data_IF_582482784368
#
_entry.id   IF_582482784368
#
_cell.length_a   1.000
_cell.length_b   1.000
_cell.length_c   1.000
_cell.angle_alpha   90.00
_cell.angle_beta   90.00
_cell.angle_gamma   90.00
#
_symmetry.space_group_name_H-M   'P 1'
#
loop_
_entity.id
_entity.type
_entity.pdbx_description
1 polymer ?
#
# COMPACT_ATOMS: atom_id res chain seq x y z
N UNK A 1 -2.72 -1.39 -5.39
CA UNK A 1 -2.85 -2.10 -4.62
C UNK A 1 -1.95 -3.62 -4.55
N UNK A 2 -1.79 -3.51 -3.47
CA UNK A 2 -0.42 -4.42 -2.85
C UNK A 2 -0.67 -5.17 -3.34
N UNK A 3 -1.54 -6.59 -2.44
CA UNK A 3 -1.49 -7.77 -2.69
C UNK A 3 -0.38 -9.07 -2.83
N UNK A 4 0.03 -8.97 -1.63
CA UNK A 4 1.46 -9.87 -0.94
C UNK A 4 1.10 -11.46 -1.16
N UNK A 5 1.66 -12.18 -2.25
CA UNK A 5 1.27 -13.24 -2.61
C UNK A 5 1.39 -14.26 -0.76
N UNK A 6 0.86 -14.93 -0.60
CA UNK A 6 0.94 -15.92 0.98
C UNK A 6 0.02 -15.08 1.89
N UNK A 7 0.14 -13.55 1.77
CA UNK A 7 -0.64 -12.67 2.81
C UNK A 7 -1.58 -12.36 2.84
N UNK A 8 -2.11 -11.54 1.68
CA UNK A 8 -3.23 -11.31 0.73
C UNK A 8 -4.36 -11.79 1.27
N UNK A 9 -5.33 -11.62 2.30
CA UNK A 9 -7.02 -12.21 2.15
C UNK A 9 -8.01 -11.81 1.28
N UNK A 10 -7.42 -10.98 0.74
CA UNK A 10 -8.29 -10.34 -0.71
C UNK A 10 -9.79 -10.09 -0.20
N UNK A 11 -10.23 -9.69 0.88
CA UNK A 11 -10.64 -9.11 1.55
C UNK A 11 -11.19 -7.38 1.14
N UNK A 12 -12.38 -6.58 0.23
CA UNK A 12 -12.16 -5.42 0.07
C UNK A 12 -12.95 -4.84 1.71
N UNK A 13 -13.44 -5.46 1.93
CA UNK A 13 -14.04 -4.62 3.49
C UNK A 13 -13.34 -4.35 3.99
N UNK A 14 -11.96 -4.61 4.14
CA UNK A 14 -10.36 -4.41 5.06
C UNK A 14 -9.93 -3.37 4.35
N UNK A 15 -10.43 -2.99 3.16
CA UNK A 15 -9.11 -2.53 2.31
C UNK A 15 -9.05 -1.07 2.68
N UNK A 16 -8.05 -0.61 3.81
CA UNK A 16 -7.41 0.78 3.49
C UNK A 16 -6.39 1.29 2.32
N UNK A 17 -6.36 2.46 2.96
CA UNK A 17 -5.23 3.39 2.26
C UNK A 17 -4.10 3.51 2.59
N UNK A 18 -3.13 2.48 2.58
CA UNK A 18 -1.85 2.55 3.79
C UNK A 18 -0.52 3.35 3.10
N UNK A 19 0.13 4.45 3.73
CA UNK A 19 0.71 5.38 3.35
C UNK A 19 2.56 4.52 3.38
N UNK A 20 3.07 4.77 2.50
CA UNK A 20 4.54 4.24 2.56
C UNK A 20 5.24 4.83 3.32
N UNK A 21 6.33 3.88 4.34
CA UNK A 21 7.13 4.92 5.40
C UNK A 21 8.08 6.68 4.81
N UNK A 22 8.30 6.66 5.97
CA UNK A 22 9.21 7.65 5.66
C UNK A 22 8.45 9.51 5.68
N UNK A 23 7.35 9.17 6.39
CA UNK A 23 6.67 10.60 7.02
C UNK A 23 7.24 11.55 7.80
N UNK A 24 8.07 10.27 8.91
CA UNK A 24 8.12 11.41 10.40
C UNK A 24 7.48 10.30 11.47
N UNK A 25 8.00 10.33 12.53
CA UNK A 25 7.61 9.94 13.96
C UNK A 25 6.04 10.35 13.68
N UNK A 26 5.15 9.79 13.74
CA UNK A 26 3.51 10.44 14.20
C UNK A 26 3.18 11.06 13.00
N UNK A 27 3.51 10.99 11.55
CA UNK A 27 3.30 11.58 10.12
C UNK A 27 3.19 10.40 9.56
N UNK A 28 2.52 10.91 8.30
CA UNK A 28 1.61 10.23 7.43
C UNK A 28 2.62 10.42 6.04
N UNK A 29 2.92 9.99 5.33
CA UNK A 29 2.94 10.26 3.92
C UNK A 29 2.13 10.50 3.17
N UNK A 30 1.85 11.82 2.22
CA UNK A 30 1.24 12.49 1.04
C UNK A 30 0.08 11.31 0.75
N UNK A 31 -0.76 11.17 0.78
CA UNK A 31 -1.70 10.04 -0.26
C UNK A 31 -1.39 9.64 -1.11
N UNK A 32 -0.27 10.17 -2.12
CA UNK A 32 -0.25 9.87 -3.29
C UNK A 32 1.06 8.88 -2.85
N UNK A 33 1.85 8.90 -2.17
CA UNK A 33 2.10 7.48 -1.72
C UNK A 33 1.96 6.69 -0.89
N UNK A 34 0.91 6.17 -1.08
CA UNK A 34 -0.06 5.38 -0.72
C UNK A 34 -0.52 3.98 -1.51
N UNK A 35 -0.84 3.03 -0.88
CA UNK A 35 -1.24 1.96 -1.37
C UNK A 35 -2.78 1.26 -0.77
N UNK A 36 -3.95 1.19 -1.82
CA UNK A 36 -4.88 -0.45 -1.41
C UNK A 36 -3.84 -1.41 -0.87
N UNK A 37 -4.53 -1.75 0.28
CA UNK A 37 -4.32 -2.59 0.98
C UNK A 37 -5.14 -2.80 2.14
N UNK A 38 -5.61 -4.27 1.57
CA UNK A 38 -6.00 -5.27 3.06
C UNK A 38 -5.78 -5.78 4.63
N UNK A 39 -6.65 -5.84 5.42
CA UNK A 39 -5.62 -6.08 6.85
C UNK A 39 -4.33 -6.67 6.87
N UNK A 40 -4.42 -7.82 6.14
CA UNK A 40 -3.72 -8.50 6.25
C UNK A 40 -1.94 -7.94 5.31
N UNK A 41 -2.35 -7.14 4.46
CA UNK A 41 -1.43 -7.06 3.51
C UNK A 41 -0.63 -5.73 4.50
N UNK A 42 -1.67 -4.67 5.25
CA UNK A 42 -1.50 -3.16 5.62
C UNK A 42 -0.64 -3.86 6.90
N UNK A 43 -1.33 -4.92 7.73
CA UNK A 43 -0.04 -5.40 8.72
C UNK A 43 1.13 -5.87 8.23
N UNK A 44 1.83 -6.18 6.94
CA UNK A 44 2.68 -6.99 6.74
C UNK A 44 3.66 -5.53 6.34
N UNK A 45 2.98 -4.99 5.99
CA UNK A 45 4.32 -3.13 5.07
C UNK A 45 4.39 -2.89 6.62
N UNK A 46 3.44 -2.81 7.35
CA UNK A 46 3.92 -1.84 8.54
C UNK A 46 4.50 -2.60 9.97
N UNK A 47 4.96 -4.26 9.29
CA UNK A 47 6.17 -5.08 10.26
C UNK A 47 5.51 -5.34 11.13
N UNK A 48 4.38 -5.38 11.27
CA UNK A 48 3.49 -5.67 12.78
C UNK A 48 3.05 -7.35 12.59
N UNK A 49 3.51 -7.97 11.51
CA UNK A 49 3.56 -9.46 11.15
C UNK A 49 5.17 -9.45 10.38
N UNK A 50 5.88 -10.47 9.77
CA UNK A 50 7.25 -10.81 9.26
C UNK A 50 7.13 -12.26 8.86
N UNK A 51 6.12 -12.11 8.42
CA UNK A 51 6.31 -13.32 6.99
C UNK A 51 6.70 -13.56 5.82
N UNK A 52 7.25 -11.73 4.93
CA UNK A 52 8.15 -12.02 4.08
C UNK A 52 9.47 -10.97 4.93
N UNK A 53 10.55 -10.49 3.95
CA UNK A 53 11.33 -10.33 4.08
C UNK A 53 11.32 -8.28 4.15
N UNK A 54 12.04 -7.63 4.80
CA UNK A 54 11.28 -6.10 4.37
C UNK A 54 11.48 -5.62 3.25
N UNK A 55 12.58 -6.01 2.55
CA UNK A 55 12.79 -5.15 1.17
C UNK A 55 11.62 -5.72 0.22
N UNK A 56 11.41 -7.12 0.51
CA UNK A 56 10.47 -7.53 -0.38
C UNK A 56 8.79 -7.07 0.00
N UNK A 57 8.51 -6.79 1.14
CA UNK A 57 7.35 -5.85 1.89
C UNK A 57 7.54 -4.25 1.42
N UNK A 58 8.87 -3.58 1.73
CA UNK A 58 9.10 -2.33 0.53
C UNK A 58 8.67 -2.03 -0.90
N UNK A 59 9.22 -3.61 -1.41
CA UNK A 59 8.89 -3.21 -3.12
C UNK A 59 7.73 -3.74 -3.24
N UNK A 60 6.89 -4.21 -2.86
CA UNK A 60 5.42 -4.57 -3.07
C UNK A 60 4.49 -3.36 -2.23
N UNK A 61 4.91 -3.01 -1.23
CA UNK A 61 4.07 -1.42 -1.10
C UNK A 61 4.09 -0.61 -2.60
N UNK A 62 5.69 -0.44 -2.53
CA UNK A 62 6.12 0.36 -3.88
C UNK A 62 5.52 0.16 -5.23
N UNK A 63 4.88 -0.89 -5.76
CA UNK A 63 4.23 -1.53 -6.93
C UNK A 63 3.11 -1.03 -6.43
N UNK A 64 2.14 -1.48 -4.90
CA UNK A 64 0.98 -1.32 -4.69
C UNK A 64 0.61 0.11 -4.68
N UNK A 65 1.38 1.38 -4.78
CA UNK A 65 1.54 2.24 -4.93
C UNK A 65 1.28 3.08 -6.18
N UNK A 66 2.18 2.15 -7.46
CA UNK A 66 2.00 2.67 -8.73
C UNK A 66 0.57 2.02 -9.41
N UNK A 67 -0.08 0.70 -8.88
CA UNK A 67 -1.30 0.11 -9.23
C UNK A 67 -2.35 1.26 -8.89
N UNK A 68 -2.20 2.03 -7.65
CA UNK A 68 -2.82 2.73 -6.53
C UNK A 68 -3.29 4.07 -7.74
N UNK A 69 -1.99 4.50 -7.83
CA UNK A 69 -1.70 6.05 -8.68
C UNK A 69 -2.69 5.35 -10.08
N UNK A 70 -2.24 4.96 -10.83
CA UNK A 70 -3.09 4.66 -11.92
C UNK A 70 -4.43 3.65 -12.43
N UNK A 71 -5.03 3.26 -11.37
CA UNK A 71 -6.15 3.29 -10.45
C UNK A 71 -6.65 4.46 -10.59
N UNK A 72 -6.78 5.87 -10.12
CA UNK A 72 -7.32 7.08 -9.56
C UNK A 72 -7.41 7.82 -10.99
N UNK A 73 -6.29 7.97 -11.71
CA UNK A 73 -5.49 8.01 -13.23
C UNK A 73 -7.02 7.71 -14.03
N UNK A 74 -6.92 6.02 -14.34
CA UNK A 74 -7.80 6.05 -15.08
C UNK A 74 -9.60 5.95 -14.51
N UNK A 75 -10.15 6.49 -13.15
CA UNK A 75 -10.96 6.97 -12.23
C UNK A 75 -11.10 8.47 -12.44
N UNK A 76 -10.35 9.33 -12.93
CA UNK A 76 -10.75 10.63 -12.94
C UNK A 76 -10.28 11.68 -12.09
N UNK A 77 -9.66 10.84 -10.43
CA UNK A 77 -9.22 11.00 -9.62
C UNK A 77 -7.99 12.03 -9.15
N UNK A 78 -6.96 11.55 -10.20
CA UNK A 78 -6.26 12.80 -10.15
C UNK A 78 -5.54 12.94 -12.12
N UNK A 79 -4.91 13.74 -12.15
CA UNK A 79 -4.59 14.41 -13.67
C UNK A 79 -3.05 14.50 -13.63
N UNK A 80 -1.90 13.81 -14.64
CA UNK A 80 -0.76 14.78 -14.95
C UNK A 80 -0.88 15.50 -16.27
N UNK A 81 -0.78 16.55 -16.10
CA UNK A 81 -0.49 17.76 -17.17
C UNK A 81 0.32 18.07 -17.95
#
# INVERSE_FOLDING_TARGET
>A
MIRIPGVCNRNNETTVLAHLNGGGVGAKKHDLFAAFACSACHDEIDRRTRVIDVETAELLHRQGVERTQLFWLNSGFIKVD
#
